data_IF_863400474335
#
_entry.id   IF_863400474335
#
_cell.length_a   1.000
_cell.length_b   1.000
_cell.length_c   1.000
_cell.angle_alpha   90.00
_cell.angle_beta   90.00
_cell.angle_gamma   90.00
#
_symmetry.space_group_name_H-M   'P 1'
#
loop_
_entity.id
_entity.type
_entity.pdbx_description
1 polymer ?
#
# COMPACT_ATOMS: atom_id res chain seq x y z
N UNK A 1 -0.74 -20.74 25.93
CA UNK A 1 -0.84 -20.21 24.55
C UNK A 1 0.76 -20.07 24.39
N UNK A 2 0.83 -20.24 22.61
CA UNK A 2 2.13 -19.89 22.70
C UNK A 2 2.73 -18.50 22.29
N UNK A 3 3.94 -18.13 22.58
CA UNK A 3 4.28 -16.72 23.09
C UNK A 3 4.72 -16.18 21.37
N UNK A 4 3.62 -16.55 20.62
CA UNK A 4 4.32 -16.47 19.52
C UNK A 4 2.94 -15.73 18.51
N UNK A 5 3.50 -14.93 17.64
CA UNK A 5 2.20 -13.98 16.59
C UNK A 5 3.40 -14.45 15.47
N UNK A 6 1.85 -15.01 14.57
CA UNK A 6 2.69 -15.36 12.68
C UNK A 6 2.26 -13.88 12.25
N UNK A 7 3.03 -13.30 11.13
CA UNK A 7 2.57 -12.41 9.96
C UNK A 7 3.15 -12.85 9.26
N UNK A 8 2.05 -12.61 7.89
CA UNK A 8 2.18 -12.80 6.41
C UNK A 8 2.21 -11.61 6.06
N UNK A 9 3.67 -11.40 5.09
CA UNK A 9 3.92 -10.06 4.47
C UNK A 9 4.01 -10.66 3.01
N UNK A 10 2.79 -9.42 2.20
CA UNK A 10 2.62 -9.97 0.90
C UNK A 10 4.32 -9.65 -0.26
N UNK A 11 5.14 -8.64 0.53
CA UNK A 11 6.20 -8.52 -0.66
C UNK A 11 7.44 -8.41 0.62
N UNK A 12 8.06 -8.85 0.64
CA UNK A 12 9.19 -8.26 1.85
C UNK A 12 10.62 -7.00 1.50
N UNK A 13 10.13 -7.30 0.15
CA UNK A 13 11.31 -6.29 -0.87
C UNK A 13 10.47 -4.87 -0.82
N UNK A 14 8.97 -5.24 -0.44
CA UNK A 14 8.20 -3.97 -0.36
C UNK A 14 8.53 -2.76 -0.15
N UNK A 15 8.46 -1.40 -0.67
CA UNK A 15 9.56 -0.39 0.52
C UNK A 15 8.95 0.01 1.58
N UNK A 16 7.40 -0.25 2.12
CA UNK A 16 6.73 -0.58 3.25
C UNK A 16 6.95 -1.45 4.17
N UNK A 17 6.75 -2.43 3.37
CA UNK A 17 6.65 -3.98 4.27
C UNK A 17 7.84 -3.65 6.02
N UNK A 18 9.23 -3.17 5.42
CA UNK A 18 9.94 -3.08 6.52
C UNK A 18 9.57 -2.42 7.75
N UNK A 19 9.20 -1.33 7.18
CA UNK A 19 8.32 -0.34 8.46
C UNK A 19 7.04 -0.72 9.64
N UNK A 20 6.33 -1.32 8.33
CA UNK A 20 5.44 -2.22 8.85
C UNK A 20 5.81 -2.92 10.14
N UNK A 21 6.37 -4.15 9.55
CA UNK A 21 6.96 -5.29 10.26
C UNK A 21 8.06 -4.65 11.38
N UNK A 22 8.75 -3.53 11.13
CA UNK A 22 9.47 -3.24 12.77
C UNK A 22 8.53 -2.57 13.55
N UNK A 23 7.36 -2.16 13.37
CA UNK A 23 6.56 -1.52 14.13
C UNK A 23 4.99 -2.70 14.92
N UNK A 24 5.34 -3.49 13.99
CA UNK A 24 4.59 -4.71 14.62
C UNK A 24 5.76 -5.42 15.49
N UNK A 25 6.43 -5.66 15.18
CA UNK A 25 7.77 -6.04 16.08
C UNK A 25 7.98 -5.74 17.37
N UNK A 26 8.28 -4.08 17.31
CA UNK A 26 8.65 -3.57 18.19
C UNK A 26 7.18 -3.83 19.16
N UNK A 27 6.14 -3.71 18.90
CA UNK A 27 4.55 -3.82 19.84
C UNK A 27 4.49 -5.07 20.33
N UNK A 28 4.97 -6.62 19.49
CA UNK A 28 4.55 -7.88 19.63
C UNK A 28 6.03 -7.69 20.93
N UNK A 29 7.14 -7.84 20.85
CA UNK A 29 8.02 -7.82 21.62
C UNK A 29 8.06 -7.00 23.72
N UNK A 30 7.29 -5.82 23.19
CA UNK A 30 6.83 -4.85 24.09
C UNK A 30 5.95 -6.16 25.32
N UNK A 31 4.98 -6.65 24.77
CA UNK A 31 3.99 -7.44 25.24
C UNK A 31 5.14 -9.56 25.97
N UNK A 32 6.09 -8.94 25.63
CA UNK A 32 7.35 -10.17 26.01
C UNK A 32 6.79 -11.13 24.79
N UNK A 33 6.21 -11.12 23.51
CA UNK A 33 6.08 -12.27 22.82
C UNK A 33 7.00 -11.89 21.54
N UNK A 34 6.78 -13.03 20.79
CA UNK A 34 7.55 -13.24 19.35
C UNK A 34 7.14 -13.04 17.59
N UNK A 35 7.50 -12.20 17.28
CA UNK A 35 7.06 -12.68 16.03
C UNK A 35 7.59 -13.68 15.18
N UNK A 36 7.10 -14.33 14.48
CA UNK A 36 7.74 -15.18 12.81
C UNK A 36 7.01 -14.58 11.65
N UNK A 37 7.84 -13.92 11.16
CA UNK A 37 7.54 -13.58 9.61
C UNK A 37 7.30 -14.76 8.55
N UNK A 38 6.67 -14.29 7.89
CA UNK A 38 6.51 -15.17 6.70
C UNK A 38 6.40 -14.54 5.21
N UNK A 39 7.07 -14.45 3.88
CA UNK A 39 6.64 -13.87 2.91
C UNK A 39 6.28 -14.69 1.56
N UNK A 40 4.71 -14.15 1.12
CA UNK A 40 4.20 -15.18 0.29
C UNK A 40 4.57 -14.97 -1.03
N UNK A 41 5.05 -13.95 -1.28
CA UNK A 41 5.70 -13.03 -2.99
C UNK A 41 4.39 -12.96 -3.57
N UNK A 42 2.81 -12.06 -3.23
CA UNK A 42 1.66 -12.07 -3.78
C UNK A 42 1.65 -13.26 -4.49
N UNK A 43 1.66 -14.74 -3.55
CA UNK A 43 1.15 -16.05 -4.31
C UNK A 43 -0.04 -16.55 -2.65
N UNK A 44 -1.22 -16.55 -3.68
CA UNK A 44 -2.25 -17.36 -2.30
C UNK A 44 -1.81 -18.60 -2.27
N UNK A 45 -1.22 -19.63 -3.42
CA UNK A 45 -0.92 -20.61 -2.26
C UNK A 45 -0.06 -20.54 -1.35
N UNK A 46 1.14 -20.13 -1.44
CA UNK A 46 2.42 -19.71 -0.27
C UNK A 46 1.60 -19.07 1.23
N UNK A 47 0.53 -18.23 0.47
CA UNK A 47 -0.44 -17.65 1.76
C UNK A 47 -1.11 -18.40 2.48
N UNK A 48 -2.01 -19.66 2.00
CA UNK A 48 -2.73 -20.35 2.41
C UNK A 48 -1.66 -21.57 2.96
N UNK A 49 -0.36 -22.11 2.65
CA UNK A 49 0.46 -23.13 3.23
C UNK A 49 0.52 -21.94 4.54
N UNK A 50 1.01 -20.83 4.73
CA UNK A 50 1.52 -20.56 5.97
C UNK A 50 0.81 -20.36 6.90
N UNK A 51 -0.77 -19.75 6.34
CA UNK A 51 -2.13 -20.27 7.32
C UNK A 51 -1.94 -21.29 8.42
N UNK A 52 -2.23 -22.37 7.03
CA UNK A 52 -1.95 -24.32 7.66
C UNK A 52 -0.86 -24.08 8.48
N UNK A 53 0.69 -23.63 8.26
CA UNK A 53 1.92 -23.53 9.20
C UNK A 53 1.14 -23.05 10.63
N UNK A 54 1.03 -21.53 10.61
CA UNK A 54 0.87 -20.96 11.47
C UNK A 54 -0.29 -21.49 12.34
N UNK A 55 -1.76 -22.46 11.69
CA UNK A 55 -2.24 -22.85 12.51
C UNK A 55 -2.08 -24.47 13.01
N UNK A 56 -0.91 -25.06 13.00
CA UNK A 56 -0.37 -26.00 13.24
C UNK A 56 0.50 -25.46 14.40
N UNK A 57 1.23 -25.05 14.39
CA UNK A 57 2.03 -24.59 15.63
C UNK A 57 1.10 -23.54 16.70
N UNK A 58 0.33 -24.00 16.47
CA UNK A 58 -0.92 -23.27 17.75
C UNK A 58 0.08 -21.64 18.16
N UNK A 59 0.24 -21.08 17.12
CA UNK A 59 0.59 -19.05 17.29
C UNK A 59 -0.58 -18.57 18.20
N UNK A 60 -0.90 -17.77 18.79
CA UNK A 60 -1.47 -16.83 19.30
C UNK A 60 -2.62 -16.16 18.23
N UNK A 61 -1.50 -15.49 17.52
CA UNK A 61 -2.26 -14.74 16.44
C UNK A 61 -1.67 -14.75 14.96
N UNK A 62 -2.57 -14.58 14.05
CA UNK A 62 -2.02 -14.02 13.04
C UNK A 62 -2.13 -13.06 12.35
N UNK A 63 -1.24 -11.72 12.55
CA UNK A 63 -1.41 -10.80 11.09
C UNK A 63 -0.98 -10.88 9.95
N UNK A 64 -2.23 -10.89 8.75
CA UNK A 64 -1.98 -11.37 7.15
C UNK A 64 -2.33 -9.55 6.49
N UNK A 65 -0.99 -9.39 5.63
CA UNK A 65 -1.20 -8.34 4.69
C UNK A 65 -1.78 -9.47 3.28
N UNK A 66 -2.98 -9.84 2.96
CA UNK A 66 -3.69 -10.91 2.01
C UNK A 66 -3.32 -10.61 0.41
N UNK A 67 -3.31 -11.47 0.17
CA UNK A 67 -3.45 -11.49 -1.78
C UNK A 67 -5.17 -12.18 -2.19
N UNK A 68 -5.08 -12.66 -1.54
CA UNK A 68 -6.32 -13.88 -1.83
C UNK A 68 -7.19 -13.23 -1.05
N UNK A 69 -8.92 -14.02 -0.91
CA UNK A 69 -9.55 -13.81 0.34
C UNK A 69 -9.54 -15.14 0.84
N UNK A 70 -8.78 -14.58 1.89
CA UNK A 70 -8.74 -15.39 3.32
C UNK A 70 -9.57 -15.46 4.82
N UNK A 71 -10.50 -14.66 4.69
CA UNK A 71 -11.12 -14.76 5.69
C UNK A 71 -12.48 -15.69 5.97
N UNK A 72 -12.32 -16.53 5.14
CA UNK A 72 -12.47 -18.16 5.52
C UNK A 72 -11.91 -18.95 6.33
N UNK A 73 -11.00 -18.92 6.02
CA UNK A 73 -9.73 -19.30 6.94
C UNK A 73 -9.29 -18.90 7.56
N UNK A 74 -9.21 -17.37 7.98
CA UNK A 74 -9.21 -17.10 9.25
C UNK A 74 -10.23 -17.16 10.16
N UNK A 75 -11.56 -17.27 9.89
CA UNK A 75 -13.29 -17.47 10.77
C UNK A 75 -12.48 -18.77 11.67
N UNK A 76 -12.16 -19.70 10.41
CA UNK A 76 -11.44 -21.16 10.77
C UNK A 76 -10.59 -21.32 12.22
N UNK A 77 -9.50 -20.22 11.49
CA UNK A 77 -8.62 -20.04 12.64
C UNK A 77 -8.93 -19.58 14.17
N UNK A 78 -10.20 -18.68 13.88
CA UNK A 78 -10.80 -18.17 15.66
C UNK A 78 -11.22 -19.20 15.97
N UNK A 79 -12.00 -20.13 15.52
CA UNK A 79 -12.89 -21.13 16.19
C UNK A 79 -11.55 -21.95 16.48
N UNK A 80 -10.78 -22.13 16.12
CA UNK A 80 -9.51 -23.22 17.19
C UNK A 80 -8.72 -21.91 18.08
N UNK A 81 -9.27 -21.12 18.47
CA UNK A 81 -8.57 -19.73 19.57
C UNK A 81 -7.35 -18.87 19.34
N UNK A 82 -7.08 -19.02 17.79
CA UNK A 82 -5.93 -18.39 17.11
C UNK A 82 -7.03 -17.45 16.43
N UNK A 83 -6.89 -15.82 17.09
CA UNK A 83 -7.11 -14.74 16.92
C UNK A 83 -5.89 -13.77 15.22
N UNK A 84 -7.01 -13.34 14.85
CA UNK A 84 -6.41 -12.96 13.07
C UNK A 84 -7.13 -11.54 13.14
N UNK A 85 -5.92 -10.73 12.30
CA UNK A 85 -6.24 -9.75 12.02
C UNK A 85 -5.37 -9.73 10.16
N UNK A 86 -6.47 -8.78 9.82
CA UNK A 86 -6.10 -8.28 8.45
C UNK A 86 -5.39 -6.61 8.09
N UNK A 87 -4.30 -6.93 7.76
CA UNK A 87 -3.59 -5.57 7.81
C UNK A 87 -3.41 -5.33 6.32
N UNK A 88 -3.28 -3.40 6.43
CA UNK A 88 -3.14 -2.95 4.85
C UNK A 88 -4.48 -3.10 4.01
N UNK A 89 -5.96 -4.27 4.79
CA UNK A 89 -6.62 -4.25 3.59
C UNK A 89 -8.22 -4.32 4.37
N UNK A 90 -8.94 -3.60 4.05
CA UNK A 90 -10.27 -3.29 4.64
C UNK A 90 -10.75 -5.36 4.57
N UNK A 91 -11.51 -5.31 5.90
CA UNK A 91 -11.88 -7.22 6.22
C UNK A 91 -13.98 -6.56 5.46
N UNK A 92 -13.99 -7.58 4.29
CA UNK A 92 -15.40 -7.73 3.90
C UNK A 92 -16.77 -8.08 4.40
N UNK A 93 -15.94 -9.08 5.74
CA UNK A 93 -16.76 -9.75 6.81
C UNK A 93 -16.59 -8.74 7.91
N UNK A 94 -17.84 -8.39 8.86
CA UNK A 94 -18.18 -7.78 9.54
C UNK A 94 -17.29 -8.46 10.85
N UNK A 95 -16.97 -9.82 10.93
CA UNK A 95 -16.96 -10.46 11.57
C UNK A 95 -15.17 -10.78 11.56
N UNK A 96 -14.35 -10.09 10.91
CA UNK A 96 -13.28 -9.99 10.40
C UNK A 96 -12.89 -8.66 11.17
N UNK A 97 -11.51 -8.64 12.20
CA UNK A 97 -10.29 -7.25 12.28
C UNK A 97 -9.58 -6.94 11.30
N UNK A 98 -9.73 -6.09 11.12
CA UNK A 98 -8.95 -5.28 10.16
C UNK A 98 -8.35 -4.02 10.54
N UNK A 99 -7.24 -3.25 9.45
CA UNK A 99 -6.87 -2.39 9.67
C UNK A 99 -6.39 -1.86 8.26
N UNK A 100 -6.75 -0.66 7.59
CA UNK A 100 -6.21 -0.43 6.39
C UNK A 100 -6.29 0.85 6.02
N UNK A 101 -5.94 1.42 5.15
CA UNK A 101 -5.78 2.81 4.17
C UNK A 101 -7.34 2.72 3.16
N UNK A 102 -7.40 4.29 3.33
CA UNK A 102 -8.51 5.07 2.34
C UNK A 102 -7.50 4.86 0.90
N UNK A 103 -7.21 3.81 0.23
CA UNK A 103 -6.66 4.22 -0.94
C UNK A 103 -7.17 4.64 -2.49
N UNK A 104 -9.19 4.88 -2.25
CA UNK A 104 -9.41 5.64 -2.86
C UNK A 104 -9.22 7.18 -2.73
N UNK A 105 -9.36 7.49 -1.34
CA UNK A 105 -8.61 9.19 -0.62
C UNK A 105 -7.45 9.68 -1.34
N UNK A 106 -6.56 8.69 -1.10
CA UNK A 106 -5.13 8.75 -1.48
C UNK A 106 -5.74 9.44 -3.33
N UNK A 107 -5.73 8.25 -3.97
CA UNK A 107 -5.42 8.45 -5.46
C UNK A 107 -6.31 9.69 -6.16
N UNK A 108 -7.71 9.99 -5.02
CA UNK A 108 -7.95 11.14 -5.59
C UNK A 108 -7.19 12.48 -5.01
N UNK A 109 -6.76 12.32 -4.07
CA UNK A 109 -5.71 13.44 -3.46
C UNK A 109 -4.43 13.88 -4.10
N UNK A 110 -3.82 13.03 -4.89
CA UNK A 110 -2.82 12.76 -5.77
C UNK A 110 -3.31 13.45 -7.35
N UNK A 111 -4.45 13.13 -8.08
CA UNK A 111 -4.97 13.47 -8.50
C UNK A 111 -5.86 14.68 -9.09
N UNK A 112 -6.17 14.84 -7.74
CA UNK A 112 -6.89 16.31 -7.49
C UNK A 112 -5.80 17.36 -7.51
N UNK A 113 -4.74 17.23 -6.57
CA UNK A 113 -3.04 18.22 -6.57
C UNK A 113 -2.34 18.53 -8.06
N UNK A 114 -2.76 17.28 -8.98
CA UNK A 114 -2.08 17.12 -10.59
C UNK A 114 -3.49 18.79 -11.52
N UNK A 115 -4.27 18.29 -10.75
CA UNK A 115 -5.53 18.90 -11.64
C UNK A 115 -5.24 20.41 -11.43
N UNK A 116 -5.24 21.16 -9.67
CA UNK A 116 -4.99 22.46 -9.37
C UNK A 116 -3.70 23.06 -9.76
N UNK A 117 -2.65 21.92 -9.87
CA UNK A 117 -1.48 22.66 -10.60
C UNK A 117 -1.12 22.97 -12.12
N UNK A 118 -2.76 22.72 -12.76
CA UNK A 118 -3.23 23.10 -14.15
C UNK A 118 -2.59 21.61 -14.76
N UNK A 119 -2.33 20.35 -14.79
CA UNK A 119 -1.97 19.07 -15.22
C UNK A 119 -3.33 18.96 -15.96
N UNK A 120 -3.54 18.79 -17.01
CA UNK A 120 -4.67 18.07 -18.25
C UNK A 120 -4.60 16.64 -18.52
N UNK A 121 -3.49 16.32 -18.64
CA UNK A 121 -3.30 14.98 -19.39
C UNK A 121 -2.11 14.11 -18.68
N UNK A 122 -3.18 13.06 -17.26
CA UNK A 122 -2.20 12.47 -16.71
C UNK A 122 -2.41 11.20 -16.91
N UNK A 123 -0.88 10.66 -16.81
CA UNK A 123 -0.73 8.82 -16.81
C UNK A 123 -0.12 8.44 -15.51
N UNK A 124 -1.33 7.49 -15.04
CA UNK A 124 -1.18 6.70 -14.03
C UNK A 124 -0.41 5.32 -14.30
N UNK A 125 0.38 5.42 -13.84
CA UNK A 125 1.97 4.30 -13.86
C UNK A 125 1.67 3.78 -12.86
N UNK A 126 1.41 2.05 -13.07
CA UNK A 126 1.14 0.94 -12.16
C UNK A 126 1.31 -0.40 -12.87
N UNK A 127 1.97 -1.11 -12.06
CA UNK A 127 1.85 -2.51 -12.77
C UNK A 127 0.23 -3.15 -12.56
N UNK A 128 -0.13 -4.52 -11.83
CA UNK A 128 -1.40 -5.40 -11.45
C UNK A 128 -2.23 -4.38 -11.48
N UNK A 129 -3.15 -3.83 -11.86
CA UNK A 129 -4.20 -3.41 -11.36
C UNK A 129 -5.43 -4.87 -10.55
N UNK A 130 -5.51 -5.92 -10.70
CA UNK A 130 -5.82 -7.34 -9.86
C UNK A 130 -5.18 -7.18 -8.00
N UNK A 131 -4.67 -5.95 -7.98
CA UNK A 131 -4.31 -5.54 -6.61
C UNK A 131 -5.20 -4.58 -5.79
N UNK A 132 -6.38 -4.52 -5.05
CA UNK A 132 -7.08 -3.78 -4.88
C UNK A 132 -6.77 -2.78 -4.35
N UNK A 133 -5.42 -2.35 -3.80
CA UNK A 133 -4.63 -0.87 -3.13
C UNK A 133 -4.33 -0.36 -4.68
N UNK A 134 -3.97 -0.78 -5.47
CA UNK A 134 -3.77 -0.20 -6.87
C UNK A 134 -5.00 0.54 -6.88
N UNK A 135 -6.25 -0.44 -7.67
CA UNK A 135 -7.35 -0.39 -8.41
C UNK A 135 -8.14 1.22 -7.39
N UNK A 136 -8.14 0.97 -6.32
CA UNK A 136 -8.56 2.03 -5.57
C UNK A 136 -8.02 3.13 -5.78
N UNK A 137 -6.46 3.25 -5.91
CA UNK A 137 -5.79 4.21 -6.26
C UNK A 137 -6.39 4.49 -7.51
N UNK A 138 -6.44 3.80 -8.45
CA UNK A 138 -6.81 4.30 -9.76
C UNK A 138 -8.28 4.88 -9.51
N UNK A 139 -9.27 4.67 -8.71
CA UNK A 139 -10.40 4.65 -8.86
C UNK A 139 -10.65 6.00 -8.05
N UNK A 140 -10.35 6.46 -7.35
CA UNK A 140 -9.52 8.03 -6.79
C UNK A 140 -9.36 8.88 -7.84
N UNK A 141 -8.28 8.64 -8.15
CA UNK A 141 -7.64 9.41 -9.65
C UNK A 141 -8.98 9.37 -10.37
N UNK A 142 -9.75 8.56 -11.03
CA UNK A 142 -10.51 8.81 -12.26
C UNK A 142 -11.56 9.87 -11.55
N UNK A 143 -11.97 9.48 -10.05
CA UNK A 143 -12.95 10.13 -9.68
C UNK A 143 -12.83 11.94 -9.56
N UNK A 144 -11.43 12.09 -9.44
CA UNK A 144 -10.77 13.66 -9.47
C UNK A 144 -11.25 14.07 -10.71
N UNK A 145 -10.48 13.24 -11.79
CA UNK A 145 -10.87 13.44 -13.40
C UNK A 145 -11.87 13.46 -13.70
N UNK A 146 -13.06 12.72 -13.81
CA UNK A 146 -14.19 13.01 -14.05
C UNK A 146 -15.11 14.34 -13.42
N UNK A 147 -14.71 14.85 -12.49
CA UNK A 147 -14.82 16.10 -12.08
C UNK A 147 -14.23 17.47 -12.44
N UNK A 148 -13.14 17.04 -13.37
CA UNK A 148 -12.23 18.48 -14.12
C UNK A 148 -12.26 18.39 -15.40
N UNK A 149 -13.30 19.09 -16.08
CA UNK A 149 -13.55 19.28 -17.42
C UNK A 149 -12.08 19.54 -18.40
N UNK A 150 -11.95 18.82 -19.06
CA UNK A 150 -10.93 18.90 -20.25
C UNK A 150 -9.43 18.15 -19.55
N UNK A 151 -9.30 17.30 -18.97
CA UNK A 151 -8.49 16.50 -18.08
C UNK A 151 -8.56 14.99 -18.73
N UNK A 152 -7.65 14.43 -18.99
CA UNK A 152 -7.66 12.85 -18.96
C UNK A 152 -6.96 12.37 -18.32
N UNK A 153 -6.71 10.85 -18.02
CA UNK A 153 -6.08 10.01 -17.96
C UNK A 153 -6.00 8.72 -18.10
N UNK A 154 -4.85 8.17 -18.36
CA UNK A 154 -4.40 7.32 -18.86
C UNK A 154 -3.80 5.89 -18.03
N UNK A 155 -4.12 5.00 -18.42
CA UNK A 155 -2.99 3.78 -17.71
C UNK A 155 -1.91 3.21 -18.32
N UNK A 156 -1.05 3.65 -18.00
CA UNK A 156 0.43 3.07 -18.01
C UNK A 156 0.33 2.07 -17.68
N UNK A 157 1.10 0.67 -18.31
CA UNK A 157 0.88 -0.51 -17.58
C UNK A 157 2.74 -0.76 -17.55
N UNK A 158 3.49 -0.98 -16.62
CA UNK A 158 4.92 -1.53 -16.35
C UNK A 158 4.68 -3.21 -15.36
N UNK A 159 6.29 -3.83 -15.49
CA UNK A 159 5.77 -4.95 -15.20
C UNK A 159 5.64 -5.59 -13.84
N UNK A 160 6.45 -4.16 -13.18
CA UNK A 160 6.68 -4.70 -11.89
C UNK A 160 6.82 -3.36 -11.01
N UNK A 161 6.81 -3.05 -9.38
CA UNK A 161 6.64 -1.90 -8.43
C UNK A 161 8.25 -1.45 -8.14
N UNK A 162 9.10 -1.45 -9.43
CA UNK A 162 10.10 -1.11 -9.19
C UNK A 162 10.82 0.30 -9.79
N UNK A 163 12.15 0.72 -9.16
CA UNK A 163 12.75 1.64 -9.88
C UNK A 163 13.29 1.66 -11.08
N UNK A 164 13.72 0.64 -11.23
CA UNK A 164 14.58 -0.24 -12.58
C UNK A 164 12.74 -0.34 -13.68
N UNK A 165 11.66 -0.40 -13.47
CA UNK A 165 10.11 -0.04 -14.32
C UNK A 165 10.33 1.07 -14.81
N UNK A 166 10.32 1.92 -13.57
CA UNK A 166 9.72 3.48 -13.72
C UNK A 166 11.19 3.88 -14.25
N UNK A 167 12.18 3.68 -14.60
CA UNK A 167 13.30 4.51 -15.41
C UNK A 167 12.04 3.72 -16.90
N UNK A 168 12.61 2.65 -17.27
CA UNK A 168 11.79 2.21 -18.49
C UNK A 168 10.79 2.44 -19.43
N UNK A 169 9.86 2.98 -17.90
CA UNK A 169 8.50 4.10 -18.16
C UNK A 169 8.48 5.21 -18.74
N UNK A 170 9.49 5.95 -17.77
CA UNK A 170 9.95 7.29 -18.13
C UNK A 170 11.00 7.15 -19.49
N UNK A 171 11.38 6.59 -20.10
CA UNK A 171 12.43 6.69 -21.03
C UNK A 171 10.92 6.25 -22.78
N UNK A 172 10.38 5.20 -22.33
CA UNK A 172 9.36 5.00 -23.28
C UNK A 172 8.37 6.31 -23.54
N UNK A 173 8.25 6.83 -22.26
CA UNK A 173 7.67 8.61 -22.19
C UNK A 173 8.23 9.26 -22.97
N UNK A 174 9.62 9.79 -22.91
CA UNK A 174 10.85 10.37 -23.39
C UNK A 174 10.91 10.28 -25.06
N UNK A 175 10.39 8.95 -25.36
CA UNK A 175 10.45 8.89 -27.05
C UNK A 175 9.35 9.14 -27.79
N UNK A 176 8.18 9.53 -27.04
CA UNK A 176 6.57 9.85 -27.20
C UNK A 176 6.78 11.14 -27.85
N UNK A 177 6.05 11.91 -29.08
CA UNK A 177 6.32 13.28 -29.68
C UNK A 177 5.67 13.94 -28.68
N UNK A 178 6.23 14.62 -28.70
CA UNK A 178 6.44 16.05 -27.07
C UNK A 178 4.39 16.17 -26.77
N UNK A 179 3.64 16.49 -28.15
CA UNK A 179 1.98 16.63 -28.16
C UNK A 179 1.39 15.30 -27.32
N UNK A 180 1.67 13.91 -27.49
CA UNK A 180 1.26 13.03 -27.06
C UNK A 180 2.04 12.16 -25.46
N UNK A 181 2.69 13.25 -25.04
CA UNK A 181 3.30 12.46 -23.94
C UNK A 181 1.86 13.16 -22.35
N UNK A 182 1.65 12.45 -21.94
CA UNK A 182 1.37 13.46 -20.50
C UNK A 182 2.18 14.36 -19.73
N UNK A 183 1.54 15.30 -19.06
CA UNK A 183 2.15 16.59 -18.63
C UNK A 183 2.24 16.41 -16.77
N UNK A 184 1.27 15.14 -16.86
CA UNK A 184 2.07 14.60 -15.14
C UNK A 184 1.74 13.11 -15.38
N UNK A 185 2.49 12.44 -14.38
CA UNK A 185 2.60 11.13 -13.49
C UNK A 185 2.06 10.97 -12.48
N UNK A 186 1.15 10.23 -11.87
CA UNK A 186 0.94 9.54 -10.96
C UNK A 186 1.35 8.18 -11.02
N UNK A 187 2.44 7.97 -10.23
CA UNK A 187 2.91 6.44 -9.91
C UNK A 187 2.18 6.06 -8.94
N UNK A 188 1.96 4.61 -8.81
CA UNK A 188 1.33 4.01 -8.19
C UNK A 188 1.70 3.30 -6.52
N UNK A 189 3.11 3.78 -6.78
CA UNK A 189 4.40 3.86 -5.55
C UNK A 189 5.13 4.96 -5.98
N UNK A 190 6.44 4.78 -4.57
CA UNK A 190 7.37 6.12 -4.80
C UNK A 190 8.42 5.06 -5.05
N UNK A 191 8.28 4.01 -5.51
CA UNK A 191 9.77 3.31 -6.41
C UNK A 191 9.77 3.63 -7.75
N UNK A 192 8.67 3.59 -8.18
CA UNK A 192 8.36 3.47 -9.61
C UNK A 192 8.08 5.34 -9.63
N UNK A 193 7.88 6.26 -9.14
CA UNK A 193 8.11 7.33 -9.09
C UNK A 193 9.42 7.88 -9.03
N UNK A 194 10.48 7.38 -8.51
CA UNK A 194 11.98 7.52 -8.21
C UNK A 194 12.34 7.29 -9.27
N UNK A 195 12.33 5.89 -9.86
CA UNK A 195 13.22 5.63 -11.44
C UNK A 195 12.39 6.90 -12.50
N UNK A 196 11.11 7.14 -12.31
CA UNK A 196 10.48 8.37 -13.71
C UNK A 196 11.75 9.42 -13.34
N UNK A 197 11.69 10.04 -12.32
CA UNK A 197 12.29 11.45 -11.60
C UNK A 197 13.61 11.40 -12.32
N UNK A 198 14.56 9.79 -11.72
CA UNK A 198 15.84 9.65 -12.17
C UNK A 198 16.18 9.96 -13.77
N UNK A 199 15.44 9.03 -14.57
CA UNK A 199 15.43 8.68 -15.72
C UNK A 199 15.61 10.31 -16.36
N UNK A 200 14.40 11.17 -16.53
CA UNK A 200 14.32 12.05 -16.76
C UNK A 200 14.94 12.89 -16.61
N UNK A 201 15.51 13.51 -15.31
CA UNK A 201 16.70 14.20 -14.89
C UNK A 201 17.74 13.83 -15.28
N UNK A 202 18.61 12.51 -15.54
CA UNK A 202 19.42 12.15 -16.06
C UNK A 202 19.60 12.37 -18.13
N UNK A 203 18.23 11.58 -18.40
CA UNK A 203 18.56 12.47 -19.70
C UNK A 203 18.30 14.01 -20.46
N UNK A 204 17.50 14.75 -19.94
CA UNK A 204 17.67 15.79 -19.64
C UNK A 204 16.72 16.14 -21.00
N UNK A 205 16.06 15.40 -21.43
CA UNK A 205 14.59 15.22 -22.28
C UNK A 205 13.27 15.63 -22.08
N UNK A 206 13.00 15.72 -20.38
CA UNK A 206 11.85 16.19 -19.67
C UNK A 206 12.12 16.89 -18.49
N UNK A 207 11.85 17.79 -18.52
CA UNK A 207 12.09 18.42 -17.16
C UNK A 207 10.80 18.41 -16.19
N UNK A 208 11.08 17.83 -14.63
CA UNK A 208 10.36 18.05 -13.78
C UNK A 208 10.77 19.15 -12.42
N UNK A 209 9.60 19.92 -12.62
CA UNK A 209 7.83 19.35 -12.74
C UNK A 209 7.50 20.73 -14.16
N UNK A 210 8.54 20.70 -14.91
CA UNK A 210 8.33 22.09 -15.64
C UNK A 210 7.52 21.41 -16.62
N UNK A 211 8.01 20.49 -17.48
CA UNK A 211 7.26 19.36 -18.79
C UNK A 211 6.24 18.61 -17.66
N UNK A 212 6.79 17.59 -17.07
CA UNK A 212 6.02 16.39 -16.47
C UNK A 212 6.10 16.80 -15.18
N UNK A 213 4.83 16.93 -14.40
CA UNK A 213 5.21 16.82 -12.78
C UNK A 213 4.95 14.99 -12.48
N UNK A 214 5.20 14.55 -11.35
CA UNK A 214 5.60 13.70 -10.81
C UNK A 214 4.97 13.58 -9.31
N UNK A 215 3.75 12.76 -8.83
CA UNK A 215 3.60 12.37 -8.11
C UNK A 215 3.69 10.59 -7.53
N UNK A 216 4.51 10.82 -6.55
CA UNK A 216 4.50 9.36 -6.23
C UNK A 216 3.51 8.69 -4.90
N UNK A 217 3.54 7.15 -4.40
CA UNK A 217 2.57 6.77 -3.29
C UNK A 217 3.29 6.04 -2.05
N UNK A 218 3.14 6.35 -1.03
CA UNK A 218 3.95 5.98 0.14
C UNK A 218 4.25 6.58 1.01
N UNK A 219 5.18 7.91 0.69
CA UNK A 219 6.15 8.63 1.43
C UNK A 219 7.10 8.00 1.59
N UNK A 220 7.76 7.06 1.52
CA UNK A 220 9.04 6.63 1.97
C UNK A 220 10.08 7.24 2.21
N UNK A 221 11.28 6.69 2.73
CA UNK A 221 12.04 8.07 3.58
C UNK A 221 13.02 8.41 2.31
N UNK A 222 13.06 8.05 1.07
CA UNK A 222 13.92 7.78 0.29
C UNK A 222 13.25 9.17 -0.63
N UNK A 223 11.63 9.05 -0.23
CA UNK A 223 11.12 10.18 -1.27
C UNK A 223 10.98 11.72 -1.34
N UNK A 224 11.81 12.11 0.32
CA UNK A 224 12.36 13.50 0.25
C UNK A 224 14.24 14.07 -0.71
N UNK A 225 14.56 12.70 -0.52
CA UNK A 225 16.18 12.41 -0.65
C UNK A 225 16.62 12.38 -2.35
N UNK A 226 15.56 12.41 -3.03
CA UNK A 226 15.43 12.31 -4.55
C UNK A 226 16.02 13.81 -4.96
N UNK A 227 16.65 13.52 -6.07
CA UNK A 227 17.37 14.71 -6.85
C UNK A 227 16.36 15.70 -6.62
N UNK A 228 15.45 15.71 -7.45
CA UNK A 228 14.06 16.67 -7.39
C UNK A 228 13.28 16.16 -6.06
N UNK A 229 13.13 16.75 -4.96
CA UNK A 229 12.18 15.51 -4.22
C UNK A 229 10.71 15.53 -4.34
N UNK A 230 10.49 14.33 -3.85
CA UNK A 230 9.02 13.64 -4.52
C UNK A 230 8.12 14.46 -3.46
N UNK A 231 7.28 14.53 -4.40
CA UNK A 231 5.66 14.74 -3.95
C UNK A 231 5.10 13.55 -4.09
N UNK A 232 4.22 13.41 -2.48
CA UNK A 232 3.55 11.98 -2.54
C UNK A 232 2.49 12.20 -1.62
N UNK A 233 1.82 10.74 -1.92
CA UNK A 233 0.43 10.53 -0.90
C UNK A 233 1.20 9.95 0.42
N UNK A 234 1.32 10.16 1.68
CA UNK A 234 1.20 9.64 2.99
C UNK A 234 0.84 8.61 3.31
N UNK A 235 1.34 7.48 3.74
CA UNK A 235 0.45 6.72 4.10
C UNK A 235 1.07 5.56 5.12
N UNK A 236 0.85 6.10 6.76
CA UNK A 236 0.98 6.33 7.81
C UNK A 236 1.76 4.71 8.60
N UNK A 237 2.20 4.28 7.98
CA UNK A 237 2.68 2.54 7.74
C UNK A 237 3.37 2.16 9.12
N UNK A 238 4.06 3.31 9.89
CA UNK A 238 4.42 2.76 11.55
C UNK A 238 3.06 2.73 12.47
N UNK A 239 2.07 3.70 12.49
CA UNK A 239 0.93 3.90 13.25
C UNK A 239 -0.01 2.53 12.53
N UNK A 240 0.10 2.18 11.47
CA UNK A 240 -0.68 0.87 10.75
C UNK A 240 -0.17 -0.13 11.35
N UNK A 241 0.98 -0.71 11.64
CA UNK A 241 1.80 -1.54 12.23
C UNK A 241 1.12 -1.97 13.63
N UNK A 242 1.50 -0.33 13.93
CA UNK A 242 1.25 -0.89 15.59
C UNK A 242 -0.42 -0.92 15.87
N UNK A 243 -1.22 -0.55 15.34
CA UNK A 243 -2.55 -0.66 15.23
C UNK A 243 -2.59 -1.75 14.83
N UNK A 244 -2.45 -2.54 14.00
CA UNK A 244 -2.85 -4.11 13.67
C UNK A 244 -2.02 -4.83 14.79
N UNK A 245 -0.92 -4.68 15.80
CA UNK A 245 -0.43 -5.56 16.84
C UNK A 245 -1.85 -5.11 17.89
N UNK A 246 -1.91 -4.07 18.04
CA UNK A 246 -2.66 -3.94 19.74
C UNK A 246 -4.34 -4.47 19.08
N UNK A 247 -4.67 -4.28 17.91
CA UNK A 247 -5.83 -5.03 17.33
C UNK A 247 -6.32 -6.39 17.83
N UNK A 248 -4.72 -6.91 17.40
CA UNK A 248 -4.42 -8.81 17.47
C UNK A 248 -4.56 -8.88 19.09
N UNK A 249 -3.56 -8.07 19.59
CA UNK A 249 -3.62 -8.25 21.70
C UNK A 249 -5.33 -8.38 21.85
N UNK A 250 -5.78 -7.26 21.92
CA UNK A 250 -7.32 -6.83 21.95
C UNK A 250 -8.57 -8.48 21.82
N UNK A 251 -8.21 -9.18 19.99
CA UNK A 251 -8.93 -9.76 19.52
C UNK A 251 -8.13 -11.57 20.26
N UNK A 252 -6.95 -11.90 20.62
CA UNK A 252 -6.47 -12.57 21.51
C UNK A 252 -7.17 -13.06 22.90
N UNK A 253 -6.96 -11.24 24.12
CA UNK A 253 -7.61 -11.31 24.75
C UNK A 253 -9.25 -11.47 25.27
N UNK A 254 -10.11 -11.24 23.74
CA UNK A 254 -11.55 -11.63 23.62
C UNK A 254 -12.09 -12.62 23.45
N UNK A 255 -11.01 -13.18 22.92
CA UNK A 255 -10.94 -15.33 22.58
C UNK A 255 -11.35 -16.22 23.86
N UNK A 256 -10.02 -15.42 24.73
CA UNK A 256 -9.67 -16.35 25.84
C UNK A 256 -10.69 -15.68 27.34
N UNK A 257 -11.65 -14.41 26.94
CA UNK A 257 -12.50 -14.37 28.32
C UNK A 257 -13.99 -14.54 27.54
N UNK A 258 -13.98 -14.78 26.88
CA UNK A 258 -15.71 -14.88 26.05
C UNK A 258 -15.74 -16.47 25.77
N UNK A 259 -14.87 -17.40 25.72
CA UNK A 259 -15.37 -18.81 25.49
C UNK A 259 -15.73 -19.06 23.82
N UNK A 260 -15.00 -17.68 22.91
CA UNK A 260 -15.11 -17.92 21.40
C UNK A 260 -16.03 -17.58 20.98
N UNK A 261 -16.84 -16.33 20.97
CA UNK A 261 -18.11 -16.23 20.41
C UNK A 261 -17.53 -15.51 19.15
N UNK A 262 -17.69 -16.70 18.03
CA UNK A 262 -17.10 -16.15 16.72
C UNK A 262 -17.91 -14.89 15.88
N UNK A 263 -19.38 -14.84 16.39
CA UNK A 263 -20.22 -14.29 15.39
C UNK A 263 -20.49 -12.63 15.88
N UNK A 264 -19.67 -12.35 16.63
CA UNK A 264 -19.70 -10.79 16.98
C UNK A 264 -18.86 -9.60 15.93
N UNK A 265 -19.26 -8.54 15.56
CA UNK A 265 -18.66 -7.71 14.98
C UNK A 265 -17.37 -6.85 15.36
N UNK A 266 -16.18 -6.87 14.89
CA UNK A 266 -14.93 -6.71 14.90
C UNK A 266 -14.49 -5.82 14.42
N UNK A 267 -13.85 -4.88 15.38
CA UNK A 267 -13.13 -3.41 14.70
C UNK A 267 -12.29 -3.72 13.58
N UNK A 268 -13.04 -2.52 12.59
CA UNK A 268 -12.41 -1.88 11.02
C UNK A 268 -11.98 -1.11 11.61
N UNK A 269 -10.30 -0.46 11.28
CA UNK A 269 -10.23 0.77 11.38
C UNK A 269 -9.52 1.07 10.23
N UNK A 270 -9.53 2.55 9.67
CA UNK A 270 -9.01 3.04 8.00
C UNK A 270 -8.67 3.87 8.45
N UNK A 271 -7.10 4.48 7.88
CA UNK A 271 -6.51 5.56 8.30
C UNK A 271 -6.50 6.22 7.12
N UNK A 272 -5.89 7.64 6.91
CA UNK A 272 -6.79 8.48 6.04
C UNK A 272 -5.10 9.35 5.85
N UNK A 273 -4.70 9.32 4.37
CA UNK A 273 -3.62 9.08 3.75
C UNK A 273 -3.83 11.01 3.44
N UNK A 274 -2.46 11.53 3.33
CA UNK A 274 -2.45 12.87 3.14
C UNK A 274 -1.29 13.03 2.03
N UNK A 275 -1.68 14.16 1.12
CA UNK A 275 -0.72 14.64 0.42
C UNK A 275 0.81 15.33 1.33
N UNK A 276 1.84 14.78 0.55
CA UNK A 276 2.85 15.78 1.02
C UNK A 276 3.89 16.13 -0.16
N UNK A 277 3.39 17.52 -0.52
CA UNK A 277 3.62 17.90 -1.79
C UNK A 277 5.52 19.03 -1.46
N UNK A 278 6.51 18.46 -2.51
CA UNK A 278 7.58 18.62 -3.10
C UNK A 278 7.52 19.11 -4.57
N UNK A 279 9.03 19.41 -4.40
CA UNK A 279 9.46 19.99 -5.91
C UNK A 279 9.26 19.24 -7.13
N UNK A 280 8.68 17.98 -6.91
CA UNK A 280 8.31 17.26 -8.19
C UNK A 280 7.25 17.22 -9.00
N UNK A 281 6.56 18.49 -8.20
CA UNK A 281 4.83 19.02 -8.99
C UNK A 281 4.74 20.45 -8.87
N UNK A 282 5.53 21.21 -8.02
CA UNK A 282 5.71 22.62 -7.81
C UNK A 282 6.37 23.22 -8.64
N UNK A 283 6.30 24.49 -9.38
CA UNK A 283 7.63 25.04 -9.97
C UNK A 283 7.60 26.15 -8.75
N UNK A 284 9.51 25.96 -8.80
CA UNK A 284 10.07 26.99 -8.03
C UNK A 284 10.32 28.60 -8.74
#
# INVERSE_FOLDING_TARGET
MSPVIGYIAFELAGATTPEIAAAIEQRVSAEGMYMLMANDTGSEQRERSYLQLFAKQLVSGVIIAPVGNVEAELARMRSFGIASVLSARRAESPEQASVSIDHVAGGKLAAAHLIEQGRKRIGFVSSSLELKQVADRLNGALSAVHSAPGVTLEVIPVPERSVEAGIACADAIANRPSEQRPDALFCANDLLAIGVVQAFVSSKVVSVPADIAVVGYDDIAFARSTIVPLTSIRTPHAELGTAVADLLFAEIEALGSTGGRPDLPRPQVEFSPELVVRASTVRQ
#
